data_IF_111526059035
#
_entry.id   IF_111526059035
#
_cell.length_a   1.000
_cell.length_b   1.000
_cell.length_c   1.000
_cell.angle_alpha   90.00
_cell.angle_beta   90.00
_cell.angle_gamma   90.00
#
_symmetry.space_group_name_H-M   'P 1'
#
loop_
_entity.id
_entity.type
_entity.pdbx_description
1 polymer ?
#
# COMPACT_ATOMS: atom_id res chain seq x y z
N UNK A 1 -1.45 -26.21 5.30
CA UNK A 1 -1.14 -26.13 6.55
C UNK A 1 -1.00 -27.40 7.73
N UNK A 2 -1.79 -28.49 7.16
CA UNK A 2 -1.65 -30.19 7.72
C UNK A 2 -0.17 -30.65 7.37
N UNK A 3 0.48 -30.30 6.35
CA UNK A 3 1.84 -30.33 6.29
C UNK A 3 3.08 -30.51 7.26
N UNK A 4 2.80 -29.24 7.65
CA UNK A 4 3.69 -28.30 8.39
C UNK A 4 3.38 -28.56 9.85
N UNK A 5 2.15 -29.19 10.31
CA UNK A 5 1.92 -29.63 11.90
C UNK A 5 2.55 -31.01 12.31
N UNK A 6 2.43 -31.84 11.26
CA UNK A 6 3.34 -32.99 11.97
C UNK A 6 5.21 -33.06 12.06
N UNK A 7 4.93 -32.02 11.47
CA UNK A 7 6.80 -31.97 11.14
C UNK A 7 7.36 -30.68 12.08
N UNK A 8 6.74 -29.41 11.99
CA UNK A 8 7.62 -28.49 12.77
C UNK A 8 6.30 -27.66 13.99
N UNK A 9 5.92 -28.09 14.81
CA UNK A 9 4.81 -28.05 15.61
C UNK A 9 4.76 -26.23 16.07
N UNK A 10 6.20 -26.01 16.75
CA UNK A 10 6.58 -24.35 17.16
C UNK A 10 6.41 -23.42 16.06
N UNK A 11 6.48 -23.98 14.94
CA UNK A 11 6.03 -23.04 13.26
C UNK A 11 4.57 -22.75 12.78
N UNK A 12 4.10 -24.13 12.90
CA UNK A 12 2.97 -24.25 12.62
C UNK A 12 1.90 -23.33 13.95
N UNK A 13 2.37 -23.05 15.39
CA UNK A 13 1.72 -22.12 16.09
C UNK A 13 1.78 -20.81 16.31
N UNK A 14 3.26 -20.25 15.88
CA UNK A 14 3.49 -19.17 15.38
C UNK A 14 2.92 -18.78 13.94
N UNK A 15 2.38 -19.63 13.44
CA UNK A 15 1.99 -19.30 12.28
C UNK A 15 0.03 -18.64 12.45
N UNK A 16 -0.35 -20.06 13.29
CA UNK A 16 -1.37 -19.88 13.58
C UNK A 16 -1.58 -18.48 14.50
N UNK A 17 -0.87 -18.26 15.16
CA UNK A 17 -0.74 -16.87 16.12
C UNK A 17 -1.11 -15.37 14.94
N UNK A 18 -0.21 -15.81 13.76
CA UNK A 18 -0.24 -14.37 12.83
C UNK A 18 -1.72 -14.22 12.02
N UNK A 19 -1.76 -15.80 11.55
CA UNK A 19 -3.20 -15.83 11.30
C UNK A 19 -4.40 -15.25 11.85
N UNK A 20 -4.32 -15.66 13.14
CA UNK A 20 -5.12 -15.07 13.93
C UNK A 20 -5.46 -13.25 14.02
N UNK A 21 -4.08 -13.20 14.53
CA UNK A 21 -3.56 -11.83 14.37
C UNK A 21 -4.20 -10.82 13.27
N UNK A 22 -4.14 -11.68 11.76
CA UNK A 22 -4.17 -10.81 10.89
C UNK A 22 -5.88 -10.87 10.66
N UNK A 23 -6.41 -12.10 10.78
CA UNK A 23 -7.87 -12.19 10.64
C UNK A 23 -8.48 -11.03 11.52
N UNK A 24 -8.24 -10.86 12.64
CA UNK A 24 -8.78 -9.31 13.79
C UNK A 24 -8.44 -8.48 13.09
N UNK A 25 -7.43 -7.89 12.72
CA UNK A 25 -7.38 -6.91 12.36
C UNK A 25 -8.19 -6.95 10.73
N UNK A 26 -7.86 -7.35 10.20
CA UNK A 26 -8.76 -7.67 8.83
C UNK A 26 -10.14 -7.31 9.40
N UNK A 27 -10.96 -7.68 10.23
CA UNK A 27 -12.47 -7.83 10.71
C UNK A 27 -12.44 -5.63 10.97
N UNK A 28 -11.41 -5.53 12.18
CA UNK A 28 -11.52 -4.20 12.09
C UNK A 28 -11.38 -2.86 11.44
N UNK A 29 -10.56 -3.43 10.55
CA UNK A 29 -9.91 -2.37 9.40
C UNK A 29 -11.19 -2.64 8.13
N UNK A 30 -12.00 -3.93 7.63
CA UNK A 30 -13.30 -3.81 7.08
C UNK A 30 -14.60 -3.28 7.59
N UNK A 31 -14.33 -3.04 8.58
CA UNK A 31 -15.87 -2.68 9.94
C UNK A 31 -15.83 -0.56 8.99
N UNK A 32 -14.74 -0.05 8.69
CA UNK A 32 -14.20 1.44 8.57
C UNK A 32 -14.47 1.55 7.61
N UNK A 33 -15.22 3.24 6.95
CA UNK A 33 -15.61 3.41 5.28
C UNK A 33 -14.46 3.69 4.63
N UNK A 34 -13.64 3.80 5.30
CA UNK A 34 -11.94 4.51 4.77
C UNK A 34 -11.26 4.25 5.16
N UNK A 35 -9.44 4.10 4.98
CA UNK A 35 -8.20 4.03 5.61
C UNK A 35 -7.36 4.28 4.77
N UNK A 36 -6.23 4.43 5.45
CA UNK A 36 -4.87 5.46 4.79
C UNK A 36 -4.65 3.60 3.88
N UNK A 37 -3.90 4.04 2.57
CA UNK A 37 -3.32 2.96 1.67
C UNK A 37 -1.95 2.29 2.59
N UNK A 38 -1.18 2.66 3.75
CA UNK A 38 -0.47 2.36 4.32
C UNK A 38 -0.70 1.18 4.81
N UNK A 39 -2.51 1.27 5.48
CA UNK A 39 -3.33 0.45 6.35
C UNK A 39 -3.49 -1.22 5.78
N UNK A 40 -3.54 -1.12 4.36
CA UNK A 40 -3.84 -1.85 3.21
C UNK A 40 -2.81 -2.54 2.86
N UNK A 41 -1.52 -1.37 2.96
CA UNK A 41 -0.04 -2.33 2.51
C UNK A 41 -0.03 -3.20 3.07
N UNK A 42 0.27 -2.68 4.32
CA UNK A 42 0.69 -3.52 5.87
C UNK A 42 0.01 -5.21 5.68
N UNK A 43 -1.52 -4.86 5.51
CA UNK A 43 -2.28 -5.63 5.59
C UNK A 43 -1.99 -6.99 4.84
N UNK A 44 -1.83 -6.47 3.41
CA UNK A 44 -0.96 -6.71 2.15
C UNK A 44 0.17 -7.71 2.65
N UNK A 45 1.26 -7.08 3.14
CA UNK A 45 2.53 -7.26 3.44
C UNK A 45 2.11 -8.78 4.73
N UNK A 46 1.34 -8.43 5.53
CA UNK A 46 1.05 -9.61 6.54
C UNK A 46 0.83 -10.86 5.83
N UNK A 47 -0.43 -10.83 4.67
CA UNK A 47 -1.06 -11.99 4.18
C UNK A 47 0.18 -12.81 3.59
N UNK A 48 0.91 -11.78 2.66
CA UNK A 48 2.44 -12.48 1.83
C UNK A 48 3.12 -13.30 2.56
N UNK A 49 3.62 -12.82 3.90
CA UNK A 49 4.24 -13.18 4.80
C UNK A 49 4.01 -14.66 5.67
N UNK A 50 2.66 -14.70 5.58
CA UNK A 50 1.69 -16.01 6.18
C UNK A 50 2.15 -16.75 4.38
N UNK A 51 1.51 -16.39 3.60
CA UNK A 51 1.55 -17.50 2.44
C UNK A 51 3.05 -17.95 2.21
N UNK A 52 3.78 -17.31 2.42
CA UNK A 52 5.44 -17.42 2.35
C UNK A 52 5.95 -18.70 3.08
N UNK A 53 5.25 -18.90 4.39
CA UNK A 53 5.83 -19.80 4.94
C UNK A 53 5.34 -21.18 4.08
N UNK A 54 4.44 -21.05 3.43
CA UNK A 54 3.57 -22.28 2.64
C UNK A 54 4.03 -22.52 1.63
N UNK A 55 4.85 -21.20 0.77
CA UNK A 55 5.56 -21.59 -0.86
C UNK A 55 6.88 -21.35 -0.29
N UNK A 56 7.48 -21.02 0.51
CA UNK A 56 8.97 -21.03 0.31
C UNK A 56 9.97 -19.82 -0.37
N UNK A 57 10.36 -20.47 -1.02
CA UNK A 57 11.42 -19.27 -2.44
C UNK A 57 10.23 -19.40 -3.46
N UNK A 58 9.80 -20.06 -3.80
CA UNK A 58 8.44 -19.82 -4.59
C UNK A 58 7.54 -18.69 -5.21
N UNK A 59 7.54 -18.51 -3.78
CA UNK A 59 6.53 -17.09 -3.76
C UNK A 59 7.85 -15.87 -3.32
N UNK A 60 7.71 -15.12 -4.51
CA UNK A 60 8.35 -13.87 -4.20
C UNK A 60 7.62 -12.26 -4.24
N UNK A 61 7.75 -11.34 -3.10
CA UNK A 61 7.11 -10.16 -3.31
C UNK A 61 7.85 -9.05 -2.75
N UNK A 62 7.36 -8.14 -4.12
CA UNK A 62 7.73 -6.74 -4.32
C UNK A 62 7.17 -5.76 -4.18
N UNK A 63 7.54 -5.04 -3.24
CA UNK A 63 6.49 -3.26 -3.33
C UNK A 63 7.42 -1.96 -3.78
N UNK A 64 6.65 -1.34 -4.52
CA UNK A 64 6.90 -0.08 -5.13
C UNK A 64 6.13 1.13 -4.82
N UNK A 65 6.05 1.60 -3.75
CA UNK A 65 4.84 2.00 -3.44
C UNK A 65 5.70 3.85 -3.18
N UNK A 66 5.07 4.85 -3.90
CA UNK A 66 5.36 6.05 -3.18
C UNK A 66 5.44 6.46 -2.38
N UNK A 67 5.78 7.06 -1.56
CA UNK A 67 5.73 8.26 -0.15
C UNK A 67 4.57 8.99 -0.09
N UNK A 68 3.93 9.61 -1.16
CA UNK A 68 3.44 10.91 -1.25
C UNK A 68 1.62 10.07 -1.48
N UNK A 69 1.83 8.48 -1.53
CA UNK A 69 0.30 7.84 -1.47
C UNK A 69 0.18 7.14 -0.30
N UNK A 70 0.85 6.88 0.69
CA UNK A 70 0.97 6.04 1.42
C UNK A 70 -0.46 6.83 2.39
N UNK A 71 -0.42 7.97 2.63
CA UNK A 71 -1.82 8.57 3.36
C UNK A 71 -3.26 8.86 2.27
N UNK A 72 -3.19 8.40 1.35
CA UNK A 72 -4.25 8.58 0.67
C UNK A 72 -5.06 7.61 1.20
N UNK A 73 -6.52 8.48 1.41
CA UNK A 73 -7.73 7.52 1.70
C UNK A 73 -8.36 6.25 0.63
N UNK A 74 -8.58 5.39 1.15
CA UNK A 74 -8.89 4.29 0.48
C UNK A 74 -9.92 3.46 1.06
N UNK A 75 -10.91 2.54 0.10
CA UNK A 75 -11.69 1.72 0.80
C UNK A 75 -10.38 0.73 1.24
N UNK A 76 -11.50 0.50 2.53
CA UNK A 76 -10.59 -0.89 3.33
C UNK A 76 -10.59 -2.26 2.37
N UNK A 77 -9.50 -3.36 2.73
CA UNK A 77 -9.88 -4.44 2.48
C UNK A 77 -10.06 -4.75 0.77
N UNK A 78 -9.80 -4.01 -0.51
CA UNK A 78 -9.20 -3.76 -1.93
C UNK A 78 -8.10 -4.49 -2.17
N UNK A 79 -6.97 -4.24 -1.48
CA UNK A 79 -5.60 -4.60 -2.07
C UNK A 79 -5.84 -6.61 -1.21
N UNK A 80 -6.58 -6.87 -0.57
CA UNK A 80 -5.94 -8.05 0.23
C UNK A 80 -6.25 -9.37 -0.60
N UNK A 81 -7.66 -9.05 -1.82
CA UNK A 81 -8.39 -10.38 -2.69
C UNK A 81 -7.37 -10.37 -3.88
N UNK A 82 -6.66 -8.92 -4.24
CA UNK A 82 -6.21 -9.04 -5.05
C UNK A 82 -4.57 -9.93 -5.05
N UNK A 83 -3.92 -9.69 -3.62
CA UNK A 83 -2.87 -10.51 -3.87
C UNK A 83 -3.04 -11.80 -3.38
N UNK A 84 -4.12 -12.13 -2.59
CA UNK A 84 -4.74 -13.48 -2.21
C UNK A 84 -5.18 -14.22 -3.66
N UNK A 85 -5.86 -13.53 -4.70
CA UNK A 85 -5.77 -14.04 -6.33
C UNK A 85 -4.29 -13.78 -7.47
N UNK A 86 -3.51 -13.52 -6.90
CA UNK A 86 -1.98 -13.42 -7.40
C UNK A 86 -1.32 -14.27 -6.58
N UNK A 87 -1.39 -15.09 -5.48
CA UNK A 87 -1.10 -15.86 -4.90
C UNK A 87 -1.26 -16.95 -5.29
N UNK A 88 -2.79 -17.48 -5.38
CA UNK A 88 -3.48 -18.64 -5.40
C UNK A 88 -3.79 -19.12 -6.98
N UNK A 89 -4.04 -18.07 -7.89
CA UNK A 89 -4.18 -18.13 -9.31
C UNK A 89 -3.28 -17.55 -10.22
N UNK A 90 -2.45 -17.20 -9.85
CA UNK A 90 -0.94 -16.87 -10.45
C UNK A 90 0.28 -17.62 -10.17
N UNK A 91 1.03 -17.90 -8.77
CA UNK A 91 2.15 -18.50 -8.35
C UNK A 91 2.24 -19.94 -7.74
N UNK A 92 1.18 -19.96 -7.67
CA UNK A 92 0.23 -21.68 -6.96
C UNK A 92 0.77 -22.61 -7.67
N UNK A 93 0.36 -22.04 -9.28
CA UNK A 93 0.05 -23.24 -10.46
C UNK A 93 1.35 -23.20 -11.28
N UNK A 94 2.59 -22.55 -10.71
CA UNK A 94 3.66 -21.87 -11.99
C UNK A 94 4.67 -22.82 -10.76
N UNK A 95 5.12 -24.18 -11.48
CA UNK A 95 6.29 -25.00 -10.74
C UNK A 95 7.43 -24.15 -10.38
N UNK A 96 7.78 -23.47 -10.80
CA UNK A 96 8.82 -22.19 -10.23
C UNK A 96 8.20 -21.05 -9.69
N UNK A 97 7.27 -20.82 -9.38
CA UNK A 97 6.27 -20.20 -8.33
C UNK A 97 6.55 -18.72 -9.32
N UNK A 98 6.63 -17.94 -8.48
CA UNK A 98 6.72 -16.44 -8.79
C UNK A 98 6.60 -15.10 -8.06
N UNK A 99 6.84 -14.03 -9.00
CA UNK A 99 6.64 -12.37 -8.20
C UNK A 99 5.02 -12.14 -7.93
N UNK A 100 4.75 -11.51 -6.51
CA UNK A 100 3.85 -11.06 -6.65
C UNK A 100 4.27 -8.88 -6.43
N UNK A 101 4.42 -8.46 -7.74
CA UNK A 101 4.16 -7.32 -7.20
C UNK A 101 3.20 -6.16 -7.20
N UNK A 102 3.54 -5.17 -6.11
CA UNK A 102 2.46 -4.36 -5.80
C UNK A 102 3.33 -2.77 -6.22
N UNK A 103 2.42 -1.83 -6.60
CA UNK A 103 2.86 -0.63 -7.05
C UNK A 103 2.09 0.19 -7.09
N UNK A 104 2.84 1.46 -6.63
CA UNK A 104 1.62 2.76 -6.15
C UNK A 104 2.33 3.83 -6.82
N UNK A 105 1.12 4.58 -7.43
CA UNK A 105 1.57 6.24 -7.56
C UNK A 105 0.70 7.22 -7.90
N UNK A 106 0.71 8.78 -7.25
CA UNK A 106 -0.05 9.24 -7.82
C UNK A 106 0.62 10.10 -9.45
N UNK A 107 -1.26 10.37 -10.27
CA UNK A 107 -0.83 10.45 -10.96
C UNK A 107 -2.53 11.58 -11.54
N UNK A 108 -1.74 12.80 -12.08
CA UNK A 108 -3.10 14.10 -12.12
C UNK A 108 -4.43 13.92 -11.10
N UNK A 109 -3.53 13.56 -9.71
CA UNK A 109 -4.73 13.59 -8.75
C UNK A 109 -5.63 12.48 -8.49
N UNK A 110 -5.10 11.46 -9.11
CA UNK A 110 -5.31 10.18 -9.03
C UNK A 110 -4.70 8.75 -8.01
N UNK A 111 -5.00 8.47 -7.64
CA UNK A 111 -4.06 6.93 -7.20
C UNK A 111 -4.11 5.90 -7.91
N UNK A 112 -2.70 5.10 -8.42
CA UNK A 112 -2.91 4.67 -9.18
C UNK A 112 -2.10 3.21 -8.88
N UNK A 113 -2.94 2.17 -8.56
CA UNK A 113 -2.31 1.40 -8.00
C UNK A 113 -2.37 -0.22 -8.76
N UNK A 114 -1.22 -0.99 -8.85
CA UNK A 114 -1.32 -1.67 -9.82
C UNK A 114 -1.05 -3.33 -9.07
N UNK A 115 -1.21 -4.39 -9.42
CA UNK A 115 -0.89 -5.73 -9.06
C UNK A 115 -1.01 -6.50 -10.16
N UNK A 116 0.22 -7.15 -9.84
CA UNK A 116 0.92 -8.06 -11.27
C UNK A 116 1.64 -8.96 -10.29
N UNK A 117 1.13 -10.42 -11.11
CA UNK A 117 1.57 -11.47 -10.62
C UNK A 117 1.54 -12.39 -12.44
N UNK A 118 2.62 -13.01 -12.52
CA UNK A 118 3.00 -14.11 -13.54
C UNK A 118 1.47 -14.98 -13.50
N UNK A 119 1.35 -15.13 -14.71
CA UNK A 119 0.21 -16.50 -15.12
C UNK A 119 0.45 -17.09 -16.24
N UNK A 120 -0.30 -18.72 -16.47
CA UNK A 120 0.07 -19.50 -17.41
C UNK A 120 -0.88 -19.31 -18.51
N UNK A 121 0.06 -18.51 -19.67
CA UNK A 121 -0.79 -18.57 -20.92
C UNK A 121 -2.35 -19.36 -21.61
N UNK A 122 -1.36 -20.69 -21.28
CA UNK A 122 -1.89 -21.70 -21.97
C UNK A 122 -3.20 -22.44 -20.93
N UNK A 123 -3.54 -22.15 -19.65
CA UNK A 123 -4.28 -21.97 -18.72
C UNK A 123 -5.31 -21.63 -19.22
N UNK A 124 -6.53 -22.06 -19.28
CA UNK A 124 -7.87 -21.24 -19.53
C UNK A 124 -8.52 -20.60 -18.39
N UNK A 125 -8.83 -19.15 -18.12
CA UNK A 125 -9.18 -18.57 -17.31
C UNK A 125 -10.01 -19.31 -16.04
N UNK A 126 -9.23 -19.48 -14.99
CA UNK A 126 -9.44 -20.39 -14.28
C UNK A 126 -11.10 -19.92 -13.63
N UNK A 127 -12.12 -20.72 -13.73
CA UNK A 127 -13.69 -20.07 -13.03
C UNK A 127 -12.88 -19.80 -11.21
N UNK A 128 -12.09 -19.82 -10.96
CA UNK A 128 -12.20 -18.60 -9.32
C UNK A 128 -13.69 -18.41 -9.62
N UNK A 129 -14.67 -18.15 -8.52
CA UNK A 129 -16.01 -17.51 -8.36
C UNK A 129 -15.90 -16.36 -8.75
N UNK A 130 -14.86 -14.97 -9.32
CA UNK A 130 -14.32 -14.17 -9.66
C UNK A 130 -14.68 -12.97 -8.20
N UNK A 131 -15.44 -13.66 -7.20
CA UNK A 131 -16.26 -12.86 -6.20
C UNK A 131 -14.88 -12.05 -5.00
N UNK A 132 -13.70 -12.41 -5.26
CA UNK A 132 -12.74 -11.28 -5.11
C UNK A 132 -12.51 -10.18 -5.68
N UNK A 133 -12.42 -10.43 -7.15
CA UNK A 133 -12.86 -8.65 -7.88
C UNK A 133 -13.81 -8.17 -7.94
N UNK A 134 -14.82 -9.55 -7.94
CA UNK A 134 -16.51 -8.42 -8.11
C UNK A 134 -16.47 -7.75 -6.58
N UNK A 135 -16.06 -8.33 -5.24
CA UNK A 135 -16.40 -7.24 -4.17
C UNK A 135 -15.43 -6.08 -4.04
N UNK A 136 -14.61 -6.24 -4.85
CA UNK A 136 -13.46 -5.29 -4.83
C UNK A 136 -14.09 -4.10 -5.68
N UNK A 137 -14.27 -4.43 -7.00
CA UNK A 137 -15.35 -3.47 -7.76
C UNK A 137 -16.45 -2.85 -6.91
N UNK A 138 -17.13 -3.86 -6.77
CA UNK A 138 -18.38 -2.83 -5.88
C UNK A 138 -18.26 -2.26 -4.86
N UNK A 139 -17.34 -2.72 -4.14
CA UNK A 139 -16.98 -1.87 -3.23
C UNK A 139 -16.28 -0.38 -3.09
N UNK A 140 -15.71 -0.15 -4.62
CA UNK A 140 -14.79 0.71 -4.77
C UNK A 140 -15.98 1.45 -5.52
N UNK A 141 -17.02 0.94 -6.34
CA UNK A 141 -18.24 1.42 -7.07
C UNK A 141 -19.16 2.53 -6.25
N UNK A 142 -19.26 1.59 -5.32
CA UNK A 142 -20.09 2.28 -3.93
C UNK A 142 -19.30 3.35 -3.31
N UNK A 143 -17.97 3.35 -2.90
CA UNK A 143 -17.36 4.61 -2.18
C UNK A 143 -16.65 5.58 -2.75
N UNK A 144 -16.78 5.38 -4.02
CA UNK A 144 -15.98 6.39 -5.22
C UNK A 144 -16.71 6.29 -6.55
N UNK A 145 -17.95 5.88 -6.48
CA UNK A 145 -18.66 6.13 -7.58
C UNK A 145 -18.08 6.12 -9.20
N UNK A 146 -18.30 6.93 -9.97
CA UNK A 146 -17.49 6.82 -10.96
C UNK A 146 -16.35 7.66 -11.47
N UNK A 147 -16.09 7.72 -10.73
CA UNK A 147 -14.72 8.24 -10.72
C UNK A 147 -13.29 7.33 -10.27
N UNK A 148 -13.75 6.06 -10.69
CA UNK A 148 -12.69 5.07 -9.89
C UNK A 148 -12.79 3.74 -11.34
N UNK A 149 -11.45 3.18 -11.21
CA UNK A 149 -11.74 1.85 -12.21
C UNK A 149 -11.09 1.00 -11.98
N UNK A 150 -11.66 -0.45 -11.97
CA UNK A 150 -10.75 -1.30 -11.44
C UNK A 150 -10.53 -2.45 -13.13
N UNK A 151 -9.16 -2.13 -13.91
CA UNK A 151 -9.27 -2.70 -15.21
C UNK A 151 -8.21 -4.01 -14.89
N UNK A 152 -8.82 -4.94 -15.67
CA UNK A 152 -7.81 -6.46 -15.39
C UNK A 152 -7.58 -6.95 -16.88
N UNK A 153 -6.06 -6.94 -17.15
CA UNK A 153 -5.73 -7.28 -18.07
C UNK A 153 -4.90 -8.81 -17.97
N UNK A 154 -4.45 -9.83 -18.72
CA UNK A 154 -3.80 -10.91 -19.01
C UNK A 154 -3.17 -10.97 -20.04
N UNK A 155 -2.12 -10.80 -20.10
CA UNK A 155 -1.18 -11.08 -21.32
C UNK A 155 -0.03 -11.30 -21.86
N UNK A 156 0.35 -12.43 -22.13
CA UNK A 156 1.49 -13.59 -22.15
C UNK A 156 1.46 -14.14 -20.89
N UNK A 157 2.64 -13.84 -20.01
CA UNK A 157 2.62 -14.60 -18.97
C UNK A 157 2.24 -13.75 -17.86
N UNK A 158 1.73 -12.76 -17.86
CA UNK A 158 1.40 -11.98 -16.96
C UNK A 158 -0.04 -11.41 -16.38
N UNK A 159 -0.30 -11.54 -15.71
CA UNK A 159 -1.71 -10.95 -14.71
C UNK A 159 -1.67 -9.82 -14.06
N UNK A 160 -2.78 -8.69 -14.60
CA UNK A 160 -2.14 -7.75 -13.95
C UNK A 160 -3.72 -6.94 -13.74
N UNK A 161 -3.68 -6.29 -12.93
CA UNK A 161 -4.93 -5.58 -12.07
C UNK A 161 -4.36 -4.16 -11.76
N UNK A 162 -5.35 -3.18 -12.30
CA UNK A 162 -5.20 -1.55 -12.05
C UNK A 162 -6.21 -1.41 -11.06
N UNK A 163 -6.24 -0.40 -10.09
CA UNK A 163 -7.04 0.35 -9.56
C UNK A 163 -6.47 1.93 -9.87
N UNK A 164 -7.55 2.48 -10.34
CA UNK A 164 -7.75 3.85 -10.30
C UNK A 164 -8.57 4.48 -9.37
N UNK A 165 -8.22 5.45 -8.17
CA UNK A 165 -9.12 6.13 -7.11
C UNK A 165 -8.27 7.56 -7.22
N UNK A 166 -9.69 8.43 -6.56
CA UNK A 166 -9.26 9.95 -6.26
C UNK A 166 -8.69 10.05 -5.01
N UNK A 167 -7.09 10.35 -5.14
CA UNK A 167 -6.18 10.48 -4.47
C UNK A 167 -6.86 11.50 -3.42
N UNK A 168 -7.11 10.92 -2.20
CA UNK A 168 -7.93 12.29 -1.17
C UNK A 168 -7.31 11.76 -0.37
N UNK A 169 -6.67 12.60 0.62
CA UNK A 169 -6.16 12.36 1.78
C UNK A 169 -6.92 12.04 3.34
N UNK A 170 -6.50 11.27 3.85
CA UNK A 170 -7.75 11.71 4.83
C UNK A 170 -7.53 12.69 6.18
N UNK A 171 -8.34 13.17 6.38
CA UNK A 171 -8.97 14.24 7.21
C UNK A 171 -8.23 14.28 8.36
N UNK A 172 -7.09 14.25 9.03
CA UNK A 172 -6.09 13.75 10.25
C UNK A 172 -4.78 13.45 10.15
N UNK A 173 -4.31 13.42 8.63
CA UNK A 173 -2.70 13.12 8.60
C UNK A 173 -2.52 15.02 8.86
N UNK A 174 -2.44 16.20 9.80
CA UNK A 174 -1.83 16.77 9.49
C UNK A 174 -0.08 16.21 10.38
N UNK A 175 0.64 16.65 8.77
CA UNK A 175 2.04 16.79 8.72
C UNK A 175 2.13 17.86 9.12
N UNK A 176 2.55 18.35 10.84
CA UNK A 176 2.71 19.73 11.39
C UNK A 176 3.79 19.92 11.08
N UNK A 177 3.54 21.18 9.96
CA UNK A 177 4.89 22.08 9.11
C UNK A 177 6.43 22.17 10.43
N UNK A 178 7.53 21.66 10.21
CA UNK A 178 8.43 21.75 10.82
C UNK A 178 8.19 23.19 11.30
N UNK A 179 8.34 23.16 12.79
CA UNK A 179 8.81 24.16 13.43
C UNK A 179 9.98 24.74 13.09
N UNK A 180 10.25 25.82 12.83
CA UNK A 180 11.01 26.45 12.33
C UNK A 180 11.38 27.48 13.99
N UNK A 181 12.14 27.03 14.60
CA UNK A 181 12.67 27.70 15.63
C UNK A 181 14.23 27.31 16.07
N UNK A 182 15.06 28.35 15.55
CA UNK A 182 15.33 29.64 16.46
C UNK A 182 15.88 29.05 17.64
N UNK A 183 16.71 28.99 18.13
CA UNK A 183 17.25 28.78 19.28
C UNK A 183 18.99 29.51 19.43
N UNK A 184 18.82 31.13 19.17
CA UNK A 184 19.49 31.76 20.38
C UNK A 184 19.55 32.55 20.34
N UNK A 185 19.41 33.11 21.48
CA UNK A 185 19.02 34.09 22.40
C UNK A 185 19.66 35.40 22.38
N UNK A 186 18.86 36.83 22.80
CA UNK A 186 19.90 38.35 22.12
C UNK A 186 20.58 38.52 23.99
N UNK A 187 21.73 39.27 23.56
CA UNK A 187 22.66 39.92 24.65
C UNK A 187 23.15 41.10 24.52
N UNK A 188 22.86 42.25 24.96
CA UNK A 188 23.74 43.36 25.05
C UNK A 188 23.63 44.35 23.43
N UNK A 189 23.69 45.30 23.09
CA UNK A 189 24.31 46.27 23.63
C UNK A 189 23.35 48.08 23.55
N UNK A 190 23.17 48.66 24.85
CA UNK A 190 22.39 49.91 24.74
C UNK A 190 24.01 50.74 24.73
N UNK A 191 23.44 52.20 23.54
CA UNK A 191 23.94 53.57 24.15
C UNK A 191 25.40 53.36 23.05
N UNK A 192 25.30 54.82 21.77
CA UNK A 192 25.47 55.77 21.71
C UNK A 192 25.16 56.44 21.08
N UNK A 193 24.81 57.64 21.80
CA UNK A 193 24.55 58.94 20.89
C UNK A 193 25.66 59.33 19.51
N UNK A 194 25.15 59.97 18.42
CA UNK A 194 26.57 61.13 18.14
C UNK A 194 25.60 61.47 16.74
N UNK A 195 24.95 62.84 16.74
CA UNK A 195 24.25 63.49 15.34
C UNK A 195 25.44 64.51 14.85
N UNK A 196 25.34 64.70 13.11
CA UNK A 196 26.25 65.70 12.91
C UNK A 196 27.07 64.82 12.20
N UNK A 197 27.93 65.24 11.23
CA UNK A 197 28.43 66.39 10.09
C UNK A 197 28.38 66.20 8.27
N UNK A 198 27.72 67.10 7.28
CA UNK A 198 27.92 67.46 6.44
C UNK A 198 29.03 66.51 5.45
N UNK A 199 28.99 66.68 4.37
CA UNK A 199 30.07 66.76 2.58
C UNK A 199 29.69 66.04 1.85
N UNK A 200 29.18 66.36 0.80
CA UNK A 200 29.17 66.90 -0.38
C UNK A 200 30.84 66.46 -0.93
N UNK A 201 30.22 66.29 -2.51
CA UNK A 201 31.55 66.64 -3.75
C UNK A 201 32.49 65.93 -4.10
N UNK A 202 32.49 65.37 -5.17
CA UNK A 202 33.94 65.30 -5.95
C UNK A 202 34.24 63.94 -6.14
N UNK A 203 34.49 62.56 -7.06
CA UNK A 203 34.76 63.35 -8.63
C UNK A 203 34.18 62.08 -9.19
#
# INVERSE_FOLDING_TARGET
>A
INALIAGRPEEARRLCVRLGDFLRRSLTVGSRERIPLAEELDLATQLLSIEKVRFGERLRSRFDIAEDVRDVSVPPLMLQPLVENAVHHGVAHLLEGGEVAVSARRREGFLELVVTNPCDPDRPASRGTGVGLVNVRSRIETLCGHRASVDVDARDTQFTVSILLPAVTVAGASKEPARNSAADRPAADQASRARVISGSLKV
#
